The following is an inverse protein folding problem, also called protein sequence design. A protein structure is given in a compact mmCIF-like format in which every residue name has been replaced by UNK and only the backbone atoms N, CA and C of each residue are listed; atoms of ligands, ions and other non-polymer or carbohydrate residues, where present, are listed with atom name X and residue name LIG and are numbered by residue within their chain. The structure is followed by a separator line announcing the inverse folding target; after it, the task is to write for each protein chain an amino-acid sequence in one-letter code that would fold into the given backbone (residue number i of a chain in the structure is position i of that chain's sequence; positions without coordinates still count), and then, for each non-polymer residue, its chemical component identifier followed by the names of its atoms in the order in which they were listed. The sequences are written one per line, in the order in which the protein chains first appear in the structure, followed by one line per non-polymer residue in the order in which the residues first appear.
data_IF_461815564700
#
_entry.id   IF_461815564700
#
_cell.length_a   1.000
_cell.length_b   1.000
_cell.length_c   1.000
_cell.angle_alpha   90.00
_cell.angle_beta   90.00
_cell.angle_gamma   90.00
#
_symmetry.space_group_name_H-M   'P 1'
#
loop_
_entity.id
_entity.type
_entity.pdbx_description
1 polymer ?
#
# COMPACT_ATOMS: atom_id res chain seq x y z
N UNK A 1 -4.87 -0.56 27.58
CA UNK A 1 -4.93 -1.25 26.07
C UNK A 1 -6.83 -1.43 25.82
N UNK A 2 -6.45 -0.71 24.37
CA UNK A 2 -7.93 -0.14 24.14
C UNK A 2 -8.78 -1.66 23.33
N UNK A 3 -9.97 -2.11 23.79
CA UNK A 3 -10.78 -2.93 22.72
C UNK A 3 -9.88 -3.26 21.55
N UNK A 4 -9.39 -1.73 20.62
CA UNK A 4 -8.60 -2.18 19.52
C UNK A 4 -7.60 -2.54 19.28
N UNK A 5 -6.79 -2.04 20.17
CA UNK A 5 -5.43 -2.93 20.16
C UNK A 5 -5.68 -4.92 20.54
N UNK A 6 -6.72 -5.36 21.70
CA UNK A 6 -6.82 -6.21 21.81
C UNK A 6 -7.13 -7.17 20.52
N UNK A 7 -7.96 -6.36 19.62
CA UNK A 7 -8.86 -7.59 18.50
C UNK A 7 -7.73 -7.20 17.25
N UNK A 8 -7.05 -6.44 17.09
CA UNK A 8 -6.06 -6.25 16.16
C UNK A 8 -5.24 -7.41 15.75
N UNK A 9 -4.57 -8.19 16.46
CA UNK A 9 -3.65 -9.38 16.43
C UNK A 9 -4.86 -10.23 15.33
N UNK A 10 -5.77 -10.35 16.10
CA UNK A 10 -7.00 -11.40 15.38
C UNK A 10 -7.55 -11.09 13.96
N UNK A 11 -7.60 -10.08 14.02
CA UNK A 11 -8.02 -9.04 12.73
C UNK A 11 -6.92 -9.88 11.53
N UNK A 12 -5.69 -9.27 11.63
CA UNK A 12 -4.56 -9.42 10.91
C UNK A 12 -4.60 -11.06 10.32
N UNK A 13 -4.81 -11.88 11.51
CA UNK A 13 -4.44 -13.19 11.44
C UNK A 13 -5.10 -13.50 10.65
N UNK A 14 -6.88 -13.39 10.70
CA UNK A 14 -7.85 -13.70 9.61
C UNK A 14 -7.40 -13.11 8.35
N UNK A 15 -7.24 -12.23 8.34
CA UNK A 15 -6.67 -11.35 7.08
C UNK A 15 -5.51 -11.83 6.05
N UNK A 16 -4.68 -12.54 6.83
CA UNK A 16 -4.00 -13.40 6.32
C UNK A 16 -3.88 -14.37 5.92
N UNK A 17 -4.79 -15.21 7.03
CA UNK A 17 -5.27 -16.42 6.28
C UNK A 17 -6.12 -16.66 5.03
N UNK A 18 -7.08 -15.61 4.90
CA UNK A 18 -7.61 -15.53 3.66
C UNK A 18 -6.89 -15.87 2.42
N UNK A 19 -5.62 -15.38 2.82
CA UNK A 19 -4.43 -15.66 1.45
C UNK A 19 -3.47 -17.22 1.56
N UNK A 20 -3.25 -17.09 2.95
CA UNK A 20 -2.35 -18.44 2.97
C UNK A 20 -2.83 -20.06 3.22
N UNK A 21 -4.24 -19.95 3.27
CA UNK A 21 -5.37 -21.09 3.41
C UNK A 21 -6.08 -21.19 2.33
N UNK A 22 -5.98 -20.35 1.69
CA UNK A 22 -7.68 -20.37 0.40
C UNK A 22 -7.19 -19.55 -0.89
N UNK A 23 -5.97 -19.04 -1.05
CA UNK A 23 -5.37 -18.20 -2.02
C UNK A 23 -6.29 -17.58 -2.94
N UNK A 24 -7.07 -16.82 -2.13
CA UNK A 24 -8.21 -15.61 -2.72
C UNK A 24 -7.78 -14.91 -3.21
N UNK A 25 -6.43 -14.14 -2.87
CA UNK A 25 -5.72 -13.07 -3.49
C UNK A 25 -4.69 -13.52 -4.69
N UNK A 26 -5.29 -12.93 -5.46
CA UNK A 26 -4.13 -13.17 -6.73
C UNK A 26 -3.79 -12.00 -7.11
N UNK A 27 -2.59 -10.76 -6.18
CA UNK A 27 -2.66 -9.96 -7.01
C UNK A 27 -1.26 -9.79 -6.16
N UNK A 28 -0.29 -9.85 -6.27
CA UNK A 28 0.78 -9.41 -5.74
C UNK A 28 1.09 -7.99 -5.78
N UNK A 29 1.79 -7.18 -5.10
CA UNK A 29 1.99 -5.97 -4.28
C UNK A 29 3.18 -5.66 -4.09
N UNK A 30 4.38 -5.23 -4.54
CA UNK A 30 5.42 -4.78 -3.91
C UNK A 30 5.43 -3.02 -4.19
N UNK A 31 6.15 -2.62 -3.21
CA UNK A 31 6.38 -1.44 -2.23
C UNK A 31 7.91 -0.62 -3.03
N UNK A 32 7.76 -0.03 -4.05
CA UNK A 32 8.87 0.53 -4.47
C UNK A 32 9.24 2.00 -3.52
N UNK A 33 10.18 2.46 -3.05
CA UNK A 33 10.95 3.73 -2.17
C UNK A 33 12.09 4.56 -2.90
N UNK A 34 11.88 5.34 -3.90
CA UNK A 34 12.93 5.68 -4.13
C UNK A 34 13.22 6.80 -3.31
N UNK A 35 14.54 7.27 -3.06
CA UNK A 35 14.98 8.31 -2.65
C UNK A 35 16.02 8.62 -3.38
N UNK A 36 16.36 10.37 -3.59
CA UNK A 36 16.98 11.00 -4.13
C UNK A 36 17.94 11.83 -3.04
N UNK A 37 19.14 11.80 -3.80
CA UNK A 37 20.12 12.91 -2.81
C UNK A 37 19.58 13.90 -2.48
N UNK A 38 19.56 14.40 -1.68
CA UNK A 38 19.26 15.39 -1.24
C UNK A 38 19.47 17.24 -1.99
N UNK A 39 18.28 18.29 -1.72
CA UNK A 39 18.79 19.16 -2.96
C UNK A 39 19.15 18.62 -4.56
N UNK A 40 18.77 17.82 -4.45
CA UNK A 40 18.28 17.38 -6.00
C UNK A 40 17.33 17.38 -6.69
N UNK A 41 16.38 17.35 -7.69
CA UNK A 41 14.72 17.02 -7.67
C UNK A 41 15.23 15.84 -8.74
N UNK A 42 13.98 15.10 -8.82
CA UNK A 42 13.83 14.31 -9.52
C UNK A 42 14.36 13.98 -10.77
N UNK A 43 14.90 13.16 -11.35
CA UNK A 43 15.17 13.65 -12.91
C UNK A 43 16.08 14.41 -13.01
N UNK A 44 17.41 14.86 -12.02
CA UNK A 44 18.31 16.11 -12.71
C UNK A 44 19.65 14.82 -12.85
N UNK A 45 20.14 15.93 -13.78
CA UNK A 45 21.45 14.83 -14.67
C UNK A 45 22.34 15.31 -13.15
N UNK A 46 22.79 13.68 -12.50
CA UNK A 46 23.41 13.87 -11.57
C UNK A 46 22.92 13.06 -10.71
N UNK A 47 21.75 13.29 -10.76
CA UNK A 47 21.12 12.81 -9.71
C UNK A 47 20.88 11.04 -9.70
N UNK A 48 21.53 10.40 -8.21
CA UNK A 48 21.42 9.21 -7.82
C UNK A 48 19.84 8.74 -7.10
N UNK A 49 19.88 7.51 -7.46
CA UNK A 49 18.81 7.03 -6.99
C UNK A 49 18.44 5.95 -6.54
N UNK A 50 18.60 5.82 -5.38
CA UNK A 50 18.33 4.34 -4.74
C UNK A 50 16.86 3.93 -4.77
N UNK A 51 16.52 2.86 -5.21
CA UNK A 51 15.51 2.23 -5.21
C UNK A 51 15.41 1.25 -4.29
N UNK A 52 14.19 0.93 -3.27
CA UNK A 52 14.12 -0.26 -2.33
C UNK A 52 12.93 -0.97 -2.72
N UNK A 53 12.69 -1.99 -2.91
CA UNK A 53 11.60 -3.12 -3.09
C UNK A 53 11.48 -3.79 -1.89
N UNK A 54 9.90 -3.64 -1.55
CA UNK A 54 9.15 -4.46 -0.37
C UNK A 54 8.20 -5.07 -0.62
N UNK A 55 8.01 -6.77 -0.55
CA UNK A 55 6.92 -6.74 -0.67
C UNK A 55 5.91 -6.80 0.11
N UNK A 56 4.56 -6.12 -0.25
CA UNK A 56 3.43 -5.68 0.54
C UNK A 56 2.77 -6.64 1.15
N UNK A 57 2.68 -6.76 2.44
CA UNK A 57 2.10 -8.19 3.22
C UNK A 57 1.37 -7.84 4.19
N UNK A 58 0.36 -8.70 4.33
CA UNK A 58 -0.61 -8.90 5.69
C UNK A 58 -0.41 -9.79 6.26
N UNK A 59 0.18 -9.76 7.34
CA UNK A 59 1.08 -11.07 8.23
C UNK A 59 1.55 -12.15 7.46
N UNK A 60 2.26 -12.06 6.40
CA UNK A 60 2.70 -13.00 5.70
C UNK A 60 1.79 -13.19 4.54
N UNK A 61 0.54 -12.98 3.80
CA UNK A 61 -0.17 -13.27 3.05
C UNK A 61 -0.22 -11.95 2.21
N UNK A 62 -0.58 -11.91 0.75
CA UNK A 62 -0.50 -11.31 -0.26
C UNK A 62 -1.95 -10.35 0.41
N UNK A 63 -2.10 -8.99 -0.05
CA UNK A 63 -2.93 -8.19 0.15
C UNK A 63 -3.95 -8.49 -0.96
N UNK A 64 -5.56 -7.78 -0.46
CA UNK A 64 -6.40 -8.10 -1.35
C UNK A 64 -6.13 -6.66 -2.27
N UNK A 65 -6.25 -6.56 -3.95
CA UNK A 65 -6.57 -5.96 -4.29
C UNK A 65 -7.89 -5.69 -5.08
N UNK A 66 -8.77 -5.02 -5.25
CA UNK A 66 -10.03 -4.58 -6.23
C UNK A 66 -9.83 -3.44 -7.11
N UNK A 67 -10.51 -3.81 -7.69
CA UNK A 67 -11.02 -2.13 -8.14
C UNK A 67 -12.28 -1.00 -7.86
N UNK A 68 -12.36 0.27 -7.98
CA UNK A 68 -12.84 0.63 -7.39
C UNK A 68 -14.20 0.88 -7.96
N UNK A 69 -15.85 0.22 -7.30
CA UNK A 69 -16.94 0.85 -7.98
C UNK A 69 -17.12 1.75 -8.67
N UNK A 70 -18.52 2.31 -9.44
CA UNK A 70 -18.76 3.09 -9.88
C UNK A 70 -19.38 3.71 -9.07
N UNK A 71 -19.70 3.20 -7.75
CA UNK A 71 -20.62 4.18 -6.70
C UNK A 71 -19.19 4.55 -6.01
N UNK A 72 -17.93 3.88 -5.69
CA UNK A 72 -17.09 4.48 -4.87
C UNK A 72 -16.08 5.64 -5.52
N UNK A 73 -16.48 6.07 -7.30
CA UNK A 73 -15.97 6.80 -7.76
C UNK A 73 -17.12 7.73 -7.81
N UNK A 74 -18.33 7.60 -7.84
CA UNK A 74 -19.32 8.92 -7.78
C UNK A 74 -19.01 9.65 -6.27
N UNK A 75 -18.86 8.34 -5.30
CA UNK A 75 -19.03 9.28 -3.65
C UNK A 75 -17.80 9.84 -3.64
N UNK A 76 -16.40 9.86 -4.49
CA UNK A 76 -15.35 10.44 -4.24
C UNK A 76 -15.13 11.96 -4.53
N UNK A 77 -16.55 12.61 -4.90
CA UNK A 77 -16.65 13.88 -5.46
C UNK A 77 -15.28 14.19 -6.76
N UNK A 78 -15.13 12.96 -7.58
CA UNK A 78 -14.43 13.33 -9.04
C UNK A 78 -12.68 13.06 -8.50
N UNK A 79 -12.25 12.82 -7.33
CA UNK A 79 -11.29 12.45 -6.79
C UNK A 79 -10.43 11.56 -7.36
N UNK A 80 -11.46 10.36 -7.34
CA UNK A 80 -11.49 8.63 -8.24
C UNK A 80 -11.54 8.98 -9.30
N UNK A 81 -11.46 7.66 -10.43
CA UNK A 81 -11.14 7.54 -11.53
C UNK A 81 -11.08 5.83 -12.11
N UNK A 82 -12.07 6.05 -13.44
CA UNK A 82 -12.27 4.59 -13.66
C UNK A 82 -10.88 4.19 -13.81
N UNK A 83 -10.27 2.32 -13.34
CA UNK A 83 -9.31 1.79 -13.50
C UNK A 83 -8.55 2.04 -12.51
N UNK A 84 -8.80 3.17 -11.45
CA UNK A 84 -8.12 3.22 -10.22
C UNK A 84 -8.37 2.08 -8.97
N UNK A 85 -7.44 1.53 -8.52
CA UNK A 85 -7.15 0.26 -7.17
C UNK A 85 -7.43 0.40 -6.27
N UNK A 86 -7.69 -0.30 -5.27
CA UNK A 86 -8.22 -0.13 -4.00
C UNK A 86 -7.11 -1.42 -3.55
N UNK A 87 -6.07 -1.14 -2.85
CA UNK A 87 -5.66 -2.05 -1.36
C UNK A 87 -6.00 -2.09 -0.26
N UNK A 88 -6.06 -3.52 0.14
CA UNK A 88 -6.33 -3.46 1.45
C UNK A 88 -7.74 -4.79 1.91
N UNK A 89 -8.03 -4.77 3.34
CA UNK A 89 -7.45 -3.71 4.38
C UNK A 89 -6.31 -4.33 4.41
N UNK A 90 -5.71 -3.22 4.76
CA UNK A 90 -4.03 -2.86 5.90
C UNK A 90 -4.60 -3.08 6.88
N UNK A 91 -3.95 -3.71 7.85
CA UNK A 91 -3.70 -3.55 9.74
C UNK A 91 -2.87 -2.27 10.20
N UNK A 92 -3.35 -1.91 10.76
CA UNK A 92 -2.92 -0.56 11.01
C UNK A 92 -1.54 -0.78 12.30
N UNK A 93 -0.25 -0.47 12.93
CA UNK A 93 0.21 -0.45 13.70
C UNK A 93 -0.04 -0.93 14.75
N UNK A 94 0.27 -2.02 15.46
CA UNK A 94 0.23 -2.76 17.12
C UNK A 94 1.25 -3.44 17.28
N UNK A 95 0.94 -3.75 18.88
CA UNK A 95 2.17 -5.04 19.53
C UNK A 95 1.67 -5.84 19.17
N UNK A 96 1.80 -7.22 18.86
CA UNK A 96 1.86 -7.94 18.91
C UNK A 96 1.92 -8.71 20.64
N UNK A 97 1.48 -10.09 20.50
CA UNK A 97 1.55 -10.54 22.07
C UNK A 97 2.68 -11.32 22.25
N UNK A 98 3.58 -10.77 21.38
CA UNK A 98 5.37 -11.00 22.01
C UNK A 98 5.90 -10.01 22.38
N UNK A 99 4.84 -8.69 21.93
CA UNK A 99 6.04 -7.57 22.44
C UNK A 99 6.75 -6.74 20.99
N UNK A 100 6.35 -7.68 19.91
CA UNK A 100 6.90 -7.02 18.64
C UNK A 100 5.81 -5.97 18.37
N UNK A 101 6.48 -4.72 17.31
CA UNK A 101 5.53 -4.36 16.34
C UNK A 101 4.83 -5.02 15.02
N UNK A 102 4.29 -5.05 14.95
CA UNK A 102 3.02 -5.76 14.25
C UNK A 102 2.07 -4.85 12.82
N UNK A 103 1.99 -5.48 11.74
CA UNK A 103 0.78 -4.37 11.10
C UNK A 103 2.03 -3.56 10.19
N UNK A 104 1.22 -2.67 9.13
CA UNK A 104 1.55 -2.03 8.35
C UNK A 104 1.48 -0.56 9.25
N UNK A 105 2.34 0.37 8.81
CA UNK A 105 2.65 1.84 9.46
C UNK A 105 2.33 2.88 8.01
N UNK A 106 0.94 3.28 8.12
CA UNK A 106 0.23 4.56 7.00
C UNK A 106 1.71 5.28 6.47
N UNK A 107 2.29 5.76 7.47
CA UNK A 107 3.31 6.59 7.28
C UNK A 107 4.30 6.19 6.31
N UNK A 108 4.83 5.07 6.19
CA UNK A 108 5.26 4.32 5.18
C UNK A 108 5.22 4.57 3.78
N UNK A 109 3.94 4.89 3.84
CA UNK A 109 3.77 5.34 2.03
C UNK A 109 3.17 7.11 1.88
N UNK A 110 2.91 7.67 3.08
CA UNK A 110 3.07 9.24 3.12
C UNK A 110 4.35 9.64 4.04
N UNK A 111 5.99 9.43 2.99
CA UNK A 111 7.00 9.80 3.98
C UNK A 111 7.29 11.31 4.05
N UNK A 112 7.47 11.33 5.41
CA UNK A 112 7.72 12.79 5.53
C UNK A 112 8.44 13.91 5.04
N UNK A 113 7.88 14.81 4.39
CA UNK A 113 8.60 16.01 3.90
C UNK A 113 10.06 15.96 4.11
N UNK A 114 11.05 15.69 4.08
CA UNK A 114 12.38 16.19 4.44
C UNK A 114 13.08 16.35 3.71
N UNK A 115 14.56 16.59 3.87
CA UNK A 115 15.39 17.41 2.75
C UNK A 115 15.92 16.45 1.51
N UNK A 116 15.38 15.41 1.41
CA UNK A 116 15.45 14.14 0.47
C UNK A 116 14.34 14.18 -0.37
N UNK A 117 14.20 13.88 -1.65
CA UNK A 117 12.74 14.08 -2.31
C UNK A 117 12.74 12.37 -2.04
N UNK A 118 11.79 12.01 -1.67
CA UNK A 118 11.07 10.68 -1.64
C UNK A 118 9.99 10.08 -2.39
N UNK A 119 10.22 9.22 -3.57
CA UNK A 119 8.27 8.91 -4.23
C UNK A 119 8.26 6.98 -3.83
N UNK A 120 7.32 7.30 -3.72
CA UNK A 120 6.38 5.72 -3.20
C UNK A 120 5.83 5.13 -4.39
N UNK A 121 6.04 3.91 -5.12
CA UNK A 121 5.55 3.85 -6.21
C UNK A 121 5.21 2.24 -5.74
N UNK A 122 3.77 1.71 -6.29
CA UNK A 122 3.64 0.08 -6.24
C UNK A 122 3.68 -0.44 -7.33
N UNK A 123 4.29 -1.26 -7.54
CA UNK A 123 3.80 -2.36 -8.74
C UNK A 123 2.97 -3.44 -8.27
N UNK A 124 2.03 -3.61 -9.10
CA UNK A 124 0.83 -4.96 -9.05
C UNK A 124 1.18 -5.47 -10.55
N UNK A 125 1.36 -7.14 -9.54
CA UNK A 125 1.42 -8.26 -10.81
C UNK A 125 -0.10 -9.19 -9.91
N UNK A 126 -0.41 -9.31 -11.65
CA UNK A 126 -1.64 -10.76 -11.23
C UNK A 126 -2.96 -10.69 -12.38
N UNK A 127 -3.88 -11.09 -12.49
CA UNK A 127 -4.60 -10.77 -13.75
C UNK A 127 -5.26 -9.71 -14.21
N UNK A 128 -4.96 -9.65 -15.72
CA UNK A 128 -5.00 -8.55 -16.17
C UNK A 128 -3.84 -7.40 -16.34
N UNK A 129 -2.57 -7.90 -15.44
CA UNK A 129 -1.36 -7.33 -15.17
C UNK A 129 -0.05 -8.16 -15.07
N UNK A 130 -0.18 -9.04 -16.26
CA UNK A 130 1.32 -10.10 -16.02
C UNK A 130 2.52 -9.82 -16.38
N UNK A 131 3.00 -8.58 -16.42
CA UNK A 131 4.18 -7.98 -16.83
C UNK A 131 4.29 -7.20 -15.20
N UNK A 132 3.50 -6.89 -14.67
CA UNK A 132 3.01 -6.16 -13.82
C UNK A 132 3.22 -4.29 -14.26
N UNK A 133 1.96 -3.97 -13.27
CA UNK A 133 2.01 -2.23 -13.87
C UNK A 133 2.02 -1.28 -12.43
N UNK A 134 3.27 -0.48 -13.00
CA UNK A 134 3.30 0.90 -12.01
C UNK A 134 2.22 1.58 -11.38
N UNK A 135 1.72 1.99 -10.14
CA UNK A 135 0.78 2.89 -9.73
C UNK A 135 1.50 3.79 -8.55
N UNK A 136 1.18 4.96 -8.33
CA UNK A 136 1.16 5.97 -7.55
C UNK A 136 0.01 5.95 -6.67
N UNK A 137 -0.11 6.14 -5.31
CA UNK A 137 -0.78 6.65 -4.04
C UNK A 137 -1.69 7.87 -4.52
N UNK A 138 -2.99 8.13 -4.80
CA UNK A 138 -3.99 8.87 -4.33
C UNK A 138 -4.70 9.34 -3.65
N UNK A 139 -5.13 8.33 -2.59
CA UNK A 139 -6.21 8.24 -1.36
C UNK A 139 -5.72 7.16 -0.61
N UNK A 140 -6.24 7.96 0.42
CA UNK A 140 -6.01 6.78 1.50
C UNK A 140 -7.75 6.96 2.44
N UNK A 141 -8.69 5.64 2.43
CA UNK A 141 -9.38 5.70 3.35
C UNK A 141 -8.96 5.18 4.70
N UNK A 142 -9.13 5.68 5.34
CA UNK A 142 -9.74 5.48 6.47
C UNK A 142 -10.95 4.96 7.52
N UNK A 143 -11.66 3.90 7.50
CA UNK A 143 -12.78 3.77 8.08
C UNK A 143 -12.71 4.07 9.50
N UNK A 144 -13.79 4.74 10.32
CA UNK A 144 -14.44 5.38 11.79
C UNK A 144 -13.49 4.51 12.44
N UNK A 145 -13.25 2.86 12.35
CA UNK A 145 -13.06 2.14 13.90
C UNK A 145 -11.61 1.90 13.40
N UNK A 146 -10.59 2.49 12.78
CA UNK A 146 -9.69 2.24 12.62
C UNK A 146 -8.51 0.91 12.62
N UNK A 147 -9.84 0.16 12.37
CA UNK A 147 -9.35 -1.22 12.59
C UNK A 147 -8.64 -1.64 11.12
N UNK A 148 -8.47 -1.07 10.31
CA UNK A 148 -8.12 -1.31 9.12
C UNK A 148 -7.91 0.21 8.21
N UNK A 149 -6.79 -0.20 6.89
CA UNK A 149 -7.40 1.09 6.24
C UNK A 149 -6.63 0.51 4.98
N UNK A 150 -7.79 1.14 3.96
CA UNK A 150 -6.97 1.35 2.16
C UNK A 150 -6.57 2.20 1.54
N UNK A 151 -5.90 2.17 0.67
CA UNK A 151 -4.92 2.80 -0.13
C UNK A 151 -5.60 2.60 -1.65
N UNK A 152 -5.46 3.69 -2.19
CA UNK A 152 -6.12 3.86 -3.44
C UNK A 152 -5.09 4.50 -4.21
N UNK A 153 -4.94 3.72 -5.39
CA UNK A 153 -3.71 3.85 -6.11
C UNK A 153 -4.19 3.81 -7.70
N UNK A 154 -3.25 4.86 -8.73
CA UNK A 154 -3.68 4.80 -9.93
C UNK A 154 -2.38 4.48 -10.64
N UNK A 155 -2.73 3.96 -11.61
CA UNK A 155 -1.67 3.79 -13.03
C UNK A 155 -0.87 4.42 -13.21
N UNK A 156 0.49 4.62 -13.14
CA UNK A 156 1.22 5.73 -13.75
C UNK A 156 2.13 4.77 -15.01
N UNK A 157 2.59 5.87 -15.75
CA UNK A 157 3.33 5.79 -16.84
C UNK A 157 4.71 5.68 -16.44
N UNK A 158 5.35 6.18 -15.54
CA UNK A 158 6.39 6.02 -14.50
C UNK A 158 7.42 4.53 -14.74
N UNK A 159 7.64 3.91 -15.76
CA UNK A 159 8.17 2.79 -15.55
C UNK A 159 9.60 3.05 -15.65
N UNK A 160 9.89 2.77 -14.64
CA UNK A 160 11.76 3.11 -13.55
C UNK A 160 12.38 1.98 -14.04
N UNK A 161 12.73 1.78 -15.27
CA UNK A 161 13.93 1.07 -16.07
C UNK A 161 14.85 1.64 -14.59
#
# INVERSE_FOLDING_TARGET
MSIRDAYLPILDKYRGMLNTTWDLRRYDVVVRINTWTPGILPGAQGSTREPVDTPLLVNGGRVKVEQLTQRDIIASGGLYQDQDLKIGPLTPPYTNAQGLPAGTDPAVFDPVISGSNTEVLFKITGPGYSTGAWFKKIGQELPKANFSYYLIVRKTAAQNV
#
